data_IF_740247945034
#
_entry.id   IF_740247945034
#
_cell.length_a   1.000
_cell.length_b   1.000
_cell.length_c   1.000
_cell.angle_alpha   90.00
_cell.angle_beta   90.00
_cell.angle_gamma   90.00
#
_symmetry.space_group_name_H-M   'P 1'
#
loop_
_entity.id
_entity.type
_entity.pdbx_description
1 polymer ?
#
# COMPACT_ATOMS: atom_id res chain seq x y z
N UNK A 1 -9.63 -18.30 20.35
CA UNK A 1 -9.20 -17.57 20.24
C UNK A 1 -10.37 -16.34 19.53
N UNK A 2 -11.48 -16.04 20.10
CA UNK A 2 -12.33 -14.96 19.73
C UNK A 2 -11.68 -13.88 19.19
N UNK A 3 -11.70 -13.79 17.54
CA UNK A 3 -11.07 -12.72 16.93
C UNK A 3 -12.11 -11.60 17.32
N UNK A 4 -11.33 -10.11 18.18
CA UNK A 4 -11.96 -9.31 18.20
C UNK A 4 -11.95 -8.34 16.48
N UNK A 5 -13.03 -7.75 16.02
CA UNK A 5 -12.81 -6.65 14.84
C UNK A 5 -12.18 -5.50 15.36
N UNK A 6 -10.86 -5.32 14.91
CA UNK A 6 -9.85 -4.16 14.41
C UNK A 6 -11.05 -2.78 14.67
N UNK A 7 -12.17 -2.70 13.91
CA UNK A 7 -13.02 -2.02 14.59
C UNK A 7 -13.34 -1.44 15.97
N UNK A 8 -13.80 -2.72 16.19
CA UNK A 8 -14.01 -2.81 17.74
C UNK A 8 -12.87 -1.66 18.73
N UNK A 9 -12.24 -2.75 18.58
CA UNK A 9 -10.54 -2.14 19.50
C UNK A 9 -10.11 -0.93 19.44
N UNK A 10 -10.48 0.11 17.51
CA UNK A 10 -10.14 1.45 17.16
C UNK A 10 -11.30 2.32 18.19
N UNK A 11 -12.43 1.51 18.21
CA UNK A 11 -13.29 2.67 18.96
C UNK A 11 -13.76 2.62 20.80
N UNK A 12 -12.82 1.22 21.06
CA UNK A 12 -12.93 1.43 22.32
C UNK A 12 -11.84 2.26 23.28
N UNK A 13 -10.86 3.23 22.35
CA UNK A 13 -10.25 3.93 22.77
C UNK A 13 -8.84 3.92 23.68
N UNK A 14 -8.04 2.56 22.97
CA UNK A 14 -7.02 1.81 23.73
C UNK A 14 -5.81 2.81 23.80
N UNK A 15 -5.13 3.02 24.99
CA UNK A 15 -3.90 3.67 24.81
C UNK A 15 -3.06 3.72 24.00
N UNK A 16 -2.58 2.02 23.98
CA UNK A 16 -1.93 1.55 23.39
C UNK A 16 -1.73 -0.04 22.18
N UNK A 17 -1.49 0.02 21.01
CA UNK A 17 -1.83 -0.69 20.01
C UNK A 17 -1.43 -2.51 21.11
N UNK A 18 -2.09 -3.07 20.85
CA UNK A 18 -2.27 -4.59 21.37
C UNK A 18 -0.31 -5.13 20.36
N UNK A 19 -0.06 -5.67 21.36
CA UNK A 19 0.99 -6.72 20.46
C UNK A 19 1.48 -7.88 19.08
N UNK A 20 -0.28 -8.18 19.39
CA UNK A 20 -0.30 -9.42 18.17
C UNK A 20 -0.39 -8.66 17.03
N UNK A 21 -0.47 -6.55 17.01
CA UNK A 21 -0.64 -6.09 15.91
C UNK A 21 0.33 -5.24 15.38
N UNK A 22 1.47 -5.88 16.73
CA UNK A 22 2.87 -4.76 16.45
C UNK A 22 3.46 -5.83 15.13
N UNK A 23 4.14 -5.00 14.18
CA UNK A 23 4.72 -5.59 13.46
C UNK A 23 6.34 -6.13 13.90
N UNK A 24 7.24 -6.73 13.07
CA UNK A 24 8.25 -7.54 13.71
C UNK A 24 9.41 -5.79 13.31
N UNK A 25 10.28 -5.78 14.07
CA UNK A 25 11.28 -4.82 14.23
C UNK A 25 11.54 -3.99 12.15
N UNK A 26 11.79 -5.30 11.63
CA UNK A 26 12.32 -5.15 10.43
C UNK A 26 11.37 -4.73 9.01
N UNK A 27 9.95 -5.16 9.61
CA UNK A 27 8.43 -4.62 8.71
C UNK A 27 7.92 -3.55 9.35
N UNK A 28 8.03 -3.13 10.44
CA UNK A 28 7.38 -2.03 11.12
C UNK A 28 8.05 -0.76 9.86
N UNK A 29 6.71 -0.64 9.50
CA UNK A 29 7.01 0.86 8.13
C UNK A 29 7.51 1.64 9.13
N UNK A 30 8.92 2.41 8.40
CA UNK A 30 9.63 3.77 8.58
C UNK A 30 8.33 4.78 9.03
N UNK A 31 8.05 5.78 9.78
CA UNK A 31 7.00 7.13 9.40
C UNK A 31 8.26 8.29 8.01
N UNK A 32 8.31 6.92 7.30
CA UNK A 32 8.85 7.46 6.22
C UNK A 32 8.10 8.75 5.33
N UNK A 33 8.54 10.07 4.60
CA UNK A 33 8.05 10.88 3.92
C UNK A 33 7.80 10.12 2.90
N UNK A 34 6.76 10.25 2.28
CA UNK A 34 6.33 10.24 0.73
C UNK A 34 7.79 10.91 0.04
N UNK A 35 8.85 9.59 -0.83
CA UNK A 35 9.34 10.19 -1.57
C UNK A 35 9.40 11.28 -2.33
N UNK A 36 10.01 12.76 -2.33
CA UNK A 36 9.48 14.31 -2.86
C UNK A 36 9.92 13.67 -4.33
N UNK A 37 9.24 13.67 -5.81
CA UNK A 37 9.31 13.58 -6.93
C UNK A 37 8.94 12.06 -7.20
N UNK A 38 8.69 11.04 -6.58
CA UNK A 38 7.98 9.62 -6.55
C UNK A 38 6.75 9.15 -6.48
N UNK A 39 6.27 9.04 -7.72
CA UNK A 39 4.70 8.25 -7.74
C UNK A 39 4.44 7.72 -8.26
N UNK A 40 3.16 6.22 -7.95
CA UNK A 40 3.03 5.60 -8.54
C UNK A 40 2.90 5.75 -9.90
N UNK A 41 2.75 5.36 -11.35
CA UNK A 41 2.71 5.35 -12.56
C UNK A 41 1.18 5.11 -12.23
N UNK A 42 0.17 5.93 -13.00
CA UNK A 42 -1.07 5.81 -13.37
C UNK A 42 -1.53 5.50 -14.89
N UNK A 43 -2.06 4.35 -15.38
CA UNK A 43 -2.18 3.97 -16.94
C UNK A 43 -3.45 3.58 -17.03
N UNK A 44 -4.22 4.22 -17.95
CA UNK A 44 -5.45 4.06 -18.39
C UNK A 44 -5.51 2.80 -19.24
N UNK A 45 -6.40 2.50 -19.35
CA UNK A 45 -6.55 0.48 -20.35
C UNK A 45 -7.30 1.31 -21.14
N UNK A 46 -7.98 2.54 -21.43
CA UNK A 46 -9.12 2.79 -22.32
C UNK A 46 -8.23 3.02 -24.21
N UNK A 47 -6.96 2.79 -23.36
CA UNK A 47 -5.89 2.99 -24.78
C UNK A 47 -5.90 2.24 -25.73
N UNK A 48 -5.26 2.25 -26.59
CA UNK A 48 -4.76 1.16 -27.95
C UNK A 48 -3.69 0.21 -26.89
N UNK A 49 -4.27 -1.44 -27.36
CA UNK A 49 -3.27 -2.27 -26.72
C UNK A 49 -1.89 -2.23 -26.60
N UNK A 50 -1.22 -1.67 -28.01
CA UNK A 50 0.60 -1.33 -27.79
C UNK A 50 0.64 -0.17 -27.14
N UNK A 51 0.19 0.59 -26.85
CA UNK A 51 0.48 1.97 -26.10
C UNK A 51 0.15 1.44 -24.30
N UNK A 52 -0.94 0.42 -24.07
CA UNK A 52 -1.15 0.14 -22.71
C UNK A 52 0.25 -0.84 -21.93
N UNK A 53 0.15 -1.71 -23.23
CA UNK A 53 1.55 -2.96 -23.12
C UNK A 53 2.85 -2.33 -23.09
N UNK A 54 2.95 -1.28 -23.50
CA UNK A 54 4.42 -0.53 -23.59
C UNK A 54 4.16 0.28 -22.03
N UNK A 55 3.10 0.86 -21.81
CA UNK A 55 3.24 1.67 -20.39
C UNK A 55 3.38 0.80 -19.22
N UNK A 56 2.98 -0.25 -19.01
CA UNK A 56 2.78 -1.40 -18.35
C UNK A 56 4.11 -1.86 -18.04
N UNK A 57 4.59 -2.33 -19.13
CA UNK A 57 6.07 -2.68 -18.83
C UNK A 57 7.24 -1.58 -18.68
N UNK A 58 6.53 -0.65 -19.04
CA UNK A 58 8.31 0.45 -18.14
C UNK A 58 7.63 0.58 -16.97
N UNK A 59 6.30 0.52 -16.69
CA UNK A 59 5.80 0.83 -14.83
C UNK A 59 6.36 -0.24 -14.16
N UNK A 60 6.04 -1.56 -15.15
CA UNK A 60 6.88 -2.86 -14.36
C UNK A 60 8.30 -3.04 -13.92
N UNK A 61 8.95 -1.88 -14.52
CA UNK A 61 10.77 -1.77 -13.96
C UNK A 61 10.95 -1.13 -12.77
N UNK A 62 9.28 -0.44 -12.11
CA UNK A 62 9.02 0.47 -11.01
C UNK A 62 8.47 -0.61 -9.85
N UNK A 63 8.57 -2.17 -10.18
CA UNK A 63 7.75 -2.82 -9.49
C UNK A 63 6.10 -2.47 -8.59
N UNK A 64 5.91 -0.90 -8.64
CA UNK A 64 4.47 -0.46 -8.19
C UNK A 64 3.57 -0.08 -9.05
N UNK A 65 1.96 -0.90 -9.90
CA UNK A 65 1.45 -0.43 -10.64
C UNK A 65 0.28 -0.23 -10.00
N UNK A 66 -0.43 0.78 -10.07
CA UNK A 66 -1.81 1.10 -9.24
C UNK A 66 -2.72 1.18 -10.51
N UNK A 67 -3.55 0.22 -10.36
CA UNK A 67 -5.23 -0.37 -11.54
C UNK A 67 -5.82 1.12 -10.82
N UNK A 68 -6.41 1.85 -12.24
CA UNK A 68 -7.74 2.67 -11.88
C UNK A 68 -8.68 2.25 -13.05
#
# INVERSE_FOLDING_TARGET
MEVERVQALAISGLNELPAKFVRPAHEQPENSKALEGVTVPVISLAQPHDVVVKEVAAAATMGLLSHY
#
